data_IF_333324497711
#
_entry.id   IF_333324497711
#
_cell.length_a   1.000
_cell.length_b   1.000
_cell.length_c   1.000
_cell.angle_alpha   90.00
_cell.angle_beta   90.00
_cell.angle_gamma   90.00
#
_symmetry.space_group_name_H-M   'P 1'
#
loop_
_entity.id
_entity.type
_entity.pdbx_description
1 polymer ?
#
# COMPACT_ATOMS: atom_id res chain seq x y z
N UNK A 1 0.89 -7.19 21.10
CA UNK A 1 1.20 -7.41 19.43
C UNK A 1 1.36 -6.03 18.80
N UNK A 2 0.15 -5.20 18.44
CA UNK A 2 0.60 -4.32 17.43
C UNK A 2 1.74 -3.73 17.98
N UNK A 3 1.85 -2.54 18.95
CA UNK A 3 2.72 -2.01 19.20
C UNK A 3 4.18 -2.99 19.11
N UNK A 4 4.71 -4.32 19.17
CA UNK A 4 5.67 -4.86 18.69
C UNK A 4 6.42 -4.80 17.52
N UNK A 5 4.96 -4.67 16.35
CA UNK A 5 5.00 -4.84 15.27
C UNK A 5 5.45 -3.31 14.82
N UNK A 6 4.87 -2.17 15.22
CA UNK A 6 5.23 -1.13 15.25
C UNK A 6 6.78 -0.59 15.52
N UNK A 7 7.08 -1.06 16.36
CA UNK A 7 8.19 -1.11 16.63
C UNK A 7 9.70 -1.45 15.57
N UNK A 8 9.24 -2.79 15.32
CA UNK A 8 10.04 -3.37 14.10
C UNK A 8 9.45 -2.96 13.35
N UNK A 9 8.45 -2.50 12.74
CA UNK A 9 8.21 -1.57 11.57
C UNK A 9 9.03 -0.28 11.25
N UNK A 10 8.52 0.64 12.21
CA UNK A 10 8.94 1.95 11.93
C UNK A 10 10.42 1.97 12.80
N UNK A 11 10.89 1.34 13.69
CA UNK A 11 11.67 1.84 14.99
C UNK A 11 13.08 1.02 14.09
N UNK A 12 12.96 -0.28 14.73
CA UNK A 12 14.36 -1.31 14.57
C UNK A 12 14.35 -1.75 12.89
N UNK A 13 13.19 -1.53 12.15
CA UNK A 13 13.46 -2.00 10.96
C UNK A 13 13.46 -3.99 10.57
N UNK A 14 14.04 -4.33 11.65
CA UNK A 14 13.50 -5.78 11.69
C UNK A 14 12.16 -6.32 11.84
N UNK A 15 11.16 -6.96 10.77
CA UNK A 15 9.96 -7.50 10.95
C UNK A 15 9.90 -8.81 11.27
N UNK A 16 9.12 -9.27 11.92
CA UNK A 16 8.69 -10.89 11.86
C UNK A 16 7.60 -11.17 11.00
N UNK A 17 7.30 -11.76 10.28
CA UNK A 17 6.68 -12.30 8.93
C UNK A 17 6.03 -13.43 9.26
N UNK A 18 5.63 -13.78 10.05
CA UNK A 18 4.80 -14.61 10.56
C UNK A 18 3.76 -14.85 11.75
N UNK A 19 3.14 -14.08 12.03
CA UNK A 19 2.43 -13.38 13.56
C UNK A 19 1.43 -14.81 13.91
N UNK A 20 1.76 -15.86 13.60
CA UNK A 20 1.30 -17.37 13.65
C UNK A 20 0.71 -17.11 15.35
N UNK A 21 0.00 -17.72 15.99
CA UNK A 21 0.00 -17.28 17.98
C UNK A 21 0.94 -18.77 18.35
N UNK A 22 1.19 -19.64 17.53
CA UNK A 22 2.25 -20.76 18.23
C UNK A 22 3.73 -20.06 18.45
N UNK A 23 3.92 -18.76 17.65
CA UNK A 23 5.15 -17.84 17.52
C UNK A 23 5.39 -17.45 19.19
N UNK A 24 4.13 -17.38 19.66
CA UNK A 24 4.45 -16.11 20.91
C UNK A 24 4.04 -17.11 21.84
N UNK A 25 5.01 -16.55 23.06
CA UNK A 25 4.38 -16.72 24.81
C UNK A 25 4.12 -15.79 25.26
N UNK A 26 3.13 -15.87 26.39
CA UNK A 26 2.99 -14.54 27.25
C UNK A 26 3.68 -15.55 28.46
N UNK A 27 5.53 -14.64 28.74
CA UNK A 27 6.02 -15.07 30.38
C UNK A 27 5.83 -14.61 31.34
N UNK A 28 6.00 -15.04 32.28
CA UNK A 28 5.63 -15.19 33.63
C UNK A 28 5.35 -13.64 34.02
N UNK A 29 6.59 -12.83 33.18
CA UNK A 29 6.90 -10.89 33.37
C UNK A 29 5.99 -10.50 32.75
N UNK A 30 4.42 -10.94 31.61
CA UNK A 30 3.85 -10.05 31.13
C UNK A 30 4.26 -9.87 29.82
N UNK A 31 5.48 -10.07 29.77
CA UNK A 31 6.24 -10.06 28.33
C UNK A 31 6.15 -10.75 26.99
N UNK A 32 5.87 -10.33 26.02
CA UNK A 32 5.58 -10.92 24.64
C UNK A 32 7.17 -11.60 24.34
N UNK A 33 7.50 -13.15 24.50
CA UNK A 33 8.31 -13.80 23.89
C UNK A 33 7.95 -14.33 22.37
N UNK A 34 9.01 -14.33 21.12
CA UNK A 34 8.88 -14.55 20.48
C UNK A 34 9.52 -16.02 20.03
N UNK A 35 9.54 -16.90 19.41
CA UNK A 35 10.04 -18.41 19.60
C UNK A 35 10.43 -18.91 18.35
N UNK A 36 10.27 -18.14 17.06
CA UNK A 36 10.45 -18.49 15.40
C UNK A 36 11.22 -17.79 15.09
N UNK A 37 12.00 -17.16 14.06
CA UNK A 37 13.02 -16.43 13.34
C UNK A 37 13.33 -16.38 12.29
N UNK A 38 12.36 -17.85 11.97
CA UNK A 38 12.43 -18.40 10.28
C UNK A 38 12.14 -17.59 8.95
N UNK A 39 11.00 -16.27 9.70
CA UNK A 39 10.66 -15.79 8.65
C UNK A 39 10.37 -13.90 9.11
N UNK A 40 12.04 -13.50 8.91
CA UNK A 40 12.27 -11.91 9.18
C UNK A 40 12.58 -11.57 7.84
N UNK A 41 12.36 -9.96 8.26
CA UNK A 41 12.79 -9.04 6.74
C UNK A 41 13.12 -7.73 7.64
N UNK A 42 14.09 -7.26 6.76
CA UNK A 42 14.82 -6.39 7.10
C UNK A 42 14.31 -4.89 6.00
N UNK A 43 13.85 -4.10 6.45
CA UNK A 43 13.29 -2.63 6.01
C UNK A 43 14.71 -1.67 5.97
N UNK A 44 15.16 -0.94 4.81
CA UNK A 44 16.24 -0.26 5.04
C UNK A 44 15.38 1.17 5.49
N UNK A 45 16.34 1.66 6.47
CA UNK A 45 15.75 3.15 7.39
C UNK A 45 15.06 3.93 5.86
N UNK A 46 15.36 4.22 5.11
CA UNK A 46 15.29 5.06 3.83
C UNK A 46 13.40 4.70 3.40
N UNK A 47 13.47 3.05 3.42
CA UNK A 47 11.81 3.13 3.24
C UNK A 47 10.78 3.09 4.39
N UNK A 48 11.65 2.62 5.56
CA UNK A 48 10.64 3.34 6.64
C UNK A 48 10.16 4.88 6.65
N UNK A 49 11.37 5.95 6.54
CA UNK A 49 11.12 7.10 6.42
C UNK A 49 9.97 7.34 4.64
N UNK A 50 10.65 6.70 3.88
CA UNK A 50 9.73 6.70 2.30
C UNK A 50 8.44 6.12 2.61
N UNK A 51 7.64 5.42 4.20
CA UNK A 51 6.61 4.75 4.12
C UNK A 51 5.92 5.78 5.04
N UNK A 52 6.61 6.96 6.03
CA UNK A 52 6.27 7.87 7.23
C UNK A 52 5.46 8.87 6.17
N UNK A 53 6.39 9.28 4.82
CA UNK A 53 5.88 10.50 4.37
C UNK A 53 5.09 9.89 3.03
N UNK A 54 5.25 8.79 2.85
CA UNK A 54 3.51 8.55 2.20
C UNK A 54 2.12 8.47 3.09
N UNK A 55 2.12 7.84 4.29
CA UNK A 55 0.75 7.94 4.89
C UNK A 55 0.86 9.88 5.08
N UNK A 56 1.64 10.17 5.51
CA UNK A 56 1.42 11.89 5.64
C UNK A 56 0.83 12.64 4.13
N UNK A 57 1.16 12.10 3.09
CA UNK A 57 0.62 12.89 1.38
C UNK A 57 -0.06 12.10 1.36
N UNK A 58 -0.56 10.68 1.80
CA UNK A 58 -2.37 10.00 1.55
C UNK A 58 -3.00 10.81 2.79
N UNK A 59 -2.91 11.22 3.79
CA UNK A 59 -3.06 12.10 4.62
C UNK A 59 -3.94 13.39 4.47
N UNK A 60 -2.75 14.23 3.22
CA UNK A 60 -3.09 15.59 2.97
C UNK A 60 -3.41 15.53 1.97
N UNK A 61 -3.97 14.82 1.50
CA UNK A 61 -4.61 14.36 -0.22
C UNK A 61 -3.37 15.16 -1.74
N UNK A 62 -1.92 14.34 -1.21
CA UNK A 62 -0.81 15.00 -2.29
C UNK A 62 -0.55 13.58 -3.14
N UNK A 63 -1.55 13.85 -3.80
CA UNK A 63 -1.50 12.79 -4.78
C UNK A 63 -0.13 12.91 -5.47
N UNK A 64 0.01 13.88 -6.25
CA UNK A 64 1.13 14.45 -6.76
C UNK A 64 2.73 13.63 -6.67
N UNK A 65 3.01 13.43 -4.87
CA UNK A 65 3.71 13.24 -3.78
C UNK A 65 3.70 11.44 -3.89
N UNK A 66 2.63 11.27 -3.45
CA UNK A 66 1.92 9.89 -3.06
C UNK A 66 2.61 9.02 -5.15
N UNK A 67 2.49 9.63 -5.87
CA UNK A 67 3.42 8.91 -6.50
C UNK A 67 4.91 8.71 -6.86
N UNK A 68 5.55 9.49 -6.14
CA UNK A 68 7.10 9.58 -6.12
C UNK A 68 7.44 8.37 -4.70
N UNK A 69 6.47 8.46 -3.98
CA UNK A 69 7.06 7.72 -2.85
C UNK A 69 6.66 6.06 -3.52
N UNK A 70 5.63 5.72 -4.38
CA UNK A 70 5.22 4.53 -4.58
C UNK A 70 6.72 4.18 -5.24
N UNK A 71 7.30 4.99 -5.82
CA UNK A 71 8.62 4.58 -6.59
C UNK A 71 9.52 4.68 -5.85
N UNK A 72 10.00 5.37 -4.69
CA UNK A 72 10.55 5.45 -3.32
C UNK A 72 10.64 4.35 -2.49
N UNK A 73 9.65 3.06 -2.84
CA UNK A 73 9.29 2.02 -2.02
C UNK A 73 8.94 0.86 -2.88
N UNK A 74 9.59 1.11 -4.41
CA UNK A 74 9.73 0.20 -4.96
C UNK A 74 7.99 -0.35 -5.82
N UNK A 75 7.38 -0.14 -5.78
CA UNK A 75 6.08 -0.48 -6.28
C UNK A 75 6.29 0.06 -7.71
N UNK A 76 6.57 0.92 -8.00
CA UNK A 76 6.55 1.82 -9.29
C UNK A 76 8.09 1.80 -9.57
N UNK A 77 8.30 1.01 -11.23
CA UNK A 77 9.99 1.48 -11.65
C UNK A 77 10.79 3.04 -11.53
N UNK A 78 11.91 3.21 -11.45
CA UNK A 78 12.38 4.54 -11.47
C UNK A 78 11.92 5.25 -12.85
N UNK A 79 11.65 6.12 -12.85
CA UNK A 79 11.88 7.77 -13.82
C UNK A 79 10.24 7.74 -14.37
N UNK A 80 9.48 6.79 -13.75
CA UNK A 80 7.69 6.99 -13.89
C UNK A 80 7.50 8.62 -13.68
N UNK A 81 7.72 8.47 -12.19
CA UNK A 81 7.09 9.85 -11.88
C UNK A 81 7.52 11.41 -12.37
N UNK A 82 8.44 11.30 -13.38
CA UNK A 82 9.02 12.07 -14.24
C UNK A 82 8.25 12.06 -15.45
N UNK A 83 7.52 11.41 -15.52
CA UNK A 83 6.93 10.96 -17.30
C UNK A 83 5.29 12.16 -17.08
N UNK A 84 5.32 12.72 -17.82
CA UNK A 84 3.93 13.73 -18.00
C UNK A 84 2.41 13.30 -18.33
N UNK A 85 3.22 11.83 -19.06
CA UNK A 85 2.10 10.69 -19.65
C UNK A 85 1.58 10.20 -18.49
N UNK A 86 2.62 9.33 -17.75
CA UNK A 86 2.26 8.35 -16.86
C UNK A 86 1.56 9.24 -15.62
N UNK A 87 2.02 10.21 -15.51
CA UNK A 87 1.63 11.34 -14.10
C UNK A 87 0.03 11.40 -14.23
N UNK A 88 -0.39 11.78 -15.50
CA UNK A 88 -1.97 12.33 -16.17
C UNK A 88 -2.61 11.00 -15.80
N UNK A 89 -2.10 9.55 -16.21
CA UNK A 89 -2.78 8.41 -15.93
C UNK A 89 -2.96 8.08 -14.06
N UNK A 90 -2.06 8.13 -14.30
CA UNK A 90 -1.78 7.63 -12.34
C UNK A 90 -2.06 7.96 -11.44
N UNK A 91 -1.99 9.54 -11.46
CA UNK A 91 -2.61 10.39 -10.40
C UNK A 91 -4.10 10.37 -10.12
N UNK A 92 -5.11 10.66 -11.04
CA UNK A 92 -6.28 10.46 -10.86
C UNK A 92 -6.80 9.07 -10.60
N UNK A 93 -6.16 8.26 -11.03
CA UNK A 93 -6.14 6.69 -10.17
C UNK A 93 -6.63 5.94 -8.83
N UNK A 94 -4.96 7.17 -8.61
CA UNK A 94 -4.95 6.89 -7.43
C UNK A 94 -5.15 7.97 -6.44
N UNK A 95 -5.96 9.16 -6.84
CA UNK A 95 -7.49 9.88 -6.11
C UNK A 95 -8.03 9.22 -6.45
N UNK A 96 -8.59 8.80 -7.03
CA UNK A 96 -10.07 7.86 -7.05
C UNK A 96 -9.61 6.27 -5.92
N UNK A 97 -8.85 5.64 -6.13
CA UNK A 97 -8.87 4.44 -5.38
C UNK A 97 -8.57 5.02 -3.66
N UNK A 98 -7.47 5.73 -3.60
CA UNK A 98 -6.97 6.65 -1.81
C UNK A 98 -8.34 7.30 -1.41
N UNK A 99 -9.23 7.67 -1.86
CA UNK A 99 -10.58 8.87 -1.76
C UNK A 99 -11.68 7.38 -1.56
N UNK A 100 -11.85 6.19 -2.08
CA UNK A 100 -12.96 5.03 -1.83
C UNK A 100 -12.62 4.84 -0.61
N UNK A 101 -10.96 4.37 -0.05
CA UNK A 101 -10.41 3.76 1.23
C UNK A 101 -10.91 4.65 1.94
N UNK A 102 -10.31 5.87 1.67
CA UNK A 102 -10.88 6.81 2.86
C UNK A 102 -11.64 7.30 3.19
N UNK A 103 -13.32 7.48 2.58
CA UNK A 103 -14.20 7.53 2.59
C UNK A 103 -15.73 6.28 2.62
N UNK A 104 -14.65 4.94 2.41
CA UNK A 104 -14.88 3.85 3.19
C UNK A 104 -14.78 3.78 4.49
N UNK A 105 -14.12 4.62 5.34
CA UNK A 105 -13.76 4.13 7.07
C UNK A 105 -15.18 4.84 7.95
N UNK A 106 -16.31 5.77 6.73
CA UNK A 106 -17.91 5.44 7.60
C UNK A 106 -18.47 4.98 7.49
N UNK A 107 -20.05 5.23 7.73
CA UNK A 107 -21.44 4.72 8.15
C UNK A 107 -21.09 3.53 6.86
N UNK A 108 -21.22 1.56 7.45
CA UNK A 108 -21.89 0.74 6.19
C UNK A 108 -22.95 1.29 5.26
N UNK A 109 -23.92 1.71 5.92
CA UNK A 109 -24.90 2.01 5.26
C UNK A 109 -24.94 3.22 4.06
N UNK A 110 -24.18 3.95 4.01
CA UNK A 110 -23.57 5.16 3.23
C UNK A 110 -23.03 4.81 1.95
N UNK A 111 -22.21 4.01 2.60
CA UNK A 111 -20.99 2.88 1.92
C UNK A 111 -22.24 2.22 0.39
N UNK A 112 -22.63 1.41 1.19
CA UNK A 112 -23.77 0.47 0.11
C UNK A 112 -24.08 1.55 -1.01
N UNK A 113 -24.79 2.28 -0.48
CA UNK A 113 -25.28 3.71 -1.54
C UNK A 113 -24.96 3.64 -2.24
N UNK A 114 -23.80 4.67 -1.91
CA UNK A 114 -22.55 5.17 -2.59
C UNK A 114 -21.67 4.32 -3.68
N UNK A 115 -21.43 3.54 -3.41
CA UNK A 115 -20.61 2.01 -4.38
C UNK A 115 -21.74 1.49 -5.05
N UNK A 116 -22.96 1.46 -4.78
CA UNK A 116 -24.41 1.39 -5.81
C UNK A 116 -24.60 2.41 -6.74
N UNK A 117 -24.45 3.48 -6.26
CA UNK A 117 -24.71 4.77 -7.34
C UNK A 117 -23.54 4.86 -8.25
N UNK A 118 -22.26 4.55 -7.56
CA UNK A 118 -20.41 5.14 -8.33
C UNK A 118 -20.61 3.45 -9.56
N UNK A 119 -21.25 2.28 -9.51
CA UNK A 119 -21.57 0.94 -9.89
C UNK A 119 -22.24 1.29 -11.49
N UNK A 120 -23.60 1.75 -10.78
CA UNK A 120 -24.46 2.43 -11.98
C UNK A 120 -23.78 3.75 -13.36
N UNK A 121 -23.03 4.05 -12.21
CA UNK A 121 -22.04 5.51 -13.40
C UNK A 121 -21.17 4.44 -14.16
N UNK A 122 -19.92 3.72 -13.55
CA UNK A 122 -19.48 2.82 -14.20
C UNK A 122 -19.84 2.17 -15.15
N UNK A 123 -21.02 1.74 -15.00
CA UNK A 123 -21.87 0.71 -16.14
C UNK A 123 -22.45 1.47 -17.52
N UNK A 124 -22.10 2.50 -17.03
CA UNK A 124 -22.79 3.70 -18.13
C UNK A 124 -21.38 3.83 -19.10
N UNK A 125 -20.16 3.64 -18.60
CA UNK A 125 -19.23 4.62 -19.53
C UNK A 125 -18.35 3.12 -19.36
N UNK A 126 -18.74 1.41 -19.99
CA UNK A 126 -17.97 0.30 -20.12
C UNK A 126 -16.80 0.64 -20.92
N UNK A 127 -16.63 1.31 -21.83
CA UNK A 127 -15.45 1.46 -22.63
C UNK A 127 -13.64 2.44 -21.81
N UNK A 128 -14.30 2.77 -19.93
CA UNK A 128 -13.51 3.35 -19.52
C UNK A 128 -12.37 2.82 -19.16
N UNK A 129 -12.76 1.52 -18.43
CA UNK A 129 -11.75 0.22 -17.60
C UNK A 129 -11.06 -0.10 -18.29
N UNK A 130 -11.50 -0.20 -19.61
CA UNK A 130 -10.83 -0.97 -21.03
C UNK A 130 -9.68 -0.15 -21.17
N UNK A 131 -9.88 1.25 -21.54
CA UNK A 131 -9.28 2.99 -21.90
C UNK A 131 -7.97 2.77 -20.91
N UNK A 132 -8.52 2.67 -19.48
CA UNK A 132 -7.65 2.49 -18.20
C UNK A 132 -6.57 1.37 -18.77
N UNK A 133 -6.97 0.39 -18.59
CA UNK A 133 -6.49 -1.06 -18.82
C UNK A 133 -5.16 -1.03 -19.85
N UNK A 134 -5.77 -0.35 -21.18
CA UNK A 134 -4.90 -0.21 -22.22
C UNK A 134 -3.74 1.06 -21.50
N UNK A 135 -3.98 1.97 -21.23
CA UNK A 135 -3.26 3.11 -20.78
C UNK A 135 -2.06 2.20 -20.00
N UNK A 136 -2.57 1.74 -18.60
CA UNK A 136 -1.77 1.25 -17.39
C UNK A 136 -0.44 0.18 -18.42
N UNK A 137 -0.72 -0.77 -19.21
CA UNK A 137 -0.11 -1.71 -20.12
C UNK A 137 1.17 -0.89 -20.94
N UNK A 138 0.34 -0.14 -21.55
CA UNK A 138 1.71 0.84 -22.33
C UNK A 138 2.55 1.41 -21.62
N UNK A 139 1.87 1.89 -20.10
CA UNK A 139 3.20 2.40 -19.00
C UNK A 139 4.05 1.43 -18.73
N UNK A 140 3.55 -0.18 -18.50
CA UNK A 140 3.97 -0.94 -17.93
C UNK A 140 4.93 -1.62 -18.97
N UNK A 141 4.78 -1.50 -20.48
CA UNK A 141 5.68 -1.87 -21.69
C UNK A 141 7.08 -0.67 -21.42
N UNK A 142 6.64 0.51 -21.52
CA UNK A 142 7.48 1.53 -21.34
C UNK A 142 8.47 1.54 -20.13
N UNK A 143 8.51 1.56 -19.21
CA UNK A 143 8.64 1.22 -17.70
C UNK A 143 9.11 0.15 -17.26
N UNK A 144 8.62 -0.80 -17.69
CA UNK A 144 8.18 -2.38 -16.79
C UNK A 144 7.53 -2.19 -16.12
N UNK A 145 6.99 -3.83 -15.51
CA UNK A 145 5.93 -3.81 -14.58
C UNK A 145 5.94 -3.19 -12.85
N UNK A 146 4.35 -3.16 -13.03
CA UNK A 146 4.67 -2.61 -11.42
C UNK A 146 4.76 -4.09 -10.16
N UNK A 147 5.47 -3.92 -9.31
CA UNK A 147 5.54 -4.90 -8.63
C UNK A 147 5.68 -4.79 -7.01
N UNK A 148 4.98 -6.10 -6.50
CA UNK A 148 5.25 -5.90 -4.65
C UNK A 148 7.02 -5.98 -4.57
N UNK A 149 6.85 -5.02 -4.17
CA UNK A 149 8.39 -5.27 -3.19
C UNK A 149 8.41 -6.72 -2.74
N UNK A 150 10.10 -7.61 -2.62
CA UNK A 150 9.93 -8.51 -1.62
C UNK A 150 9.59 -8.54 -0.09
N UNK A 151 9.82 -7.16 0.47
CA UNK A 151 10.24 -6.60 1.58
C UNK A 151 8.44 -6.23 2.12
N UNK A 152 7.94 -6.17 1.20
CA UNK A 152 5.70 -6.03 1.50
C UNK A 152 5.80 -7.43 1.36
N UNK A 153 5.70 -8.22 0.67
CA UNK A 153 5.04 -9.25 0.44
C UNK A 153 5.16 -9.96 2.07
N UNK A 154 6.11 -9.88 2.69
CA UNK A 154 6.89 -10.24 4.60
C UNK A 154 6.10 -9.70 5.08
N UNK A 155 5.61 -8.14 4.67
CA UNK A 155 5.13 -7.51 5.39
C UNK A 155 3.44 -7.78 5.74
N UNK A 156 2.65 -7.57 4.06
CA UNK A 156 1.47 -8.38 4.29
C UNK A 156 1.29 -9.63 4.63
N UNK A 157 2.45 -10.63 4.68
CA UNK A 157 2.41 -12.23 5.50
C UNK A 157 1.63 -11.49 6.55
N UNK A 158 2.46 -10.65 7.48
CA UNK A 158 2.50 -10.58 8.84
C UNK A 158 1.04 -9.74 9.32
N UNK A 159 0.38 -9.46 8.61
CA UNK A 159 -1.20 -9.30 9.33
C UNK A 159 -2.38 -9.62 8.17
N UNK A 160 -1.78 -11.05 7.38
CA UNK A 160 -2.85 -11.56 6.87
C UNK A 160 -3.53 -12.93 7.85
#
# INVERSE_FOLDING_TARGET
LLNSYMVQFLETGFLHGDPHPGNFVLMPSGKLGILDYGLMTEIAPQRRVAFIEYIMHVQAKMYDECLQDLVNLGFLPQGIANDQEAREIIIPGLASTLSILYEGSGDLREQQEKFKKQREELQKEPGKLEKLREQLQAIARKYGSFRLPGYMTLILRAFA
#
